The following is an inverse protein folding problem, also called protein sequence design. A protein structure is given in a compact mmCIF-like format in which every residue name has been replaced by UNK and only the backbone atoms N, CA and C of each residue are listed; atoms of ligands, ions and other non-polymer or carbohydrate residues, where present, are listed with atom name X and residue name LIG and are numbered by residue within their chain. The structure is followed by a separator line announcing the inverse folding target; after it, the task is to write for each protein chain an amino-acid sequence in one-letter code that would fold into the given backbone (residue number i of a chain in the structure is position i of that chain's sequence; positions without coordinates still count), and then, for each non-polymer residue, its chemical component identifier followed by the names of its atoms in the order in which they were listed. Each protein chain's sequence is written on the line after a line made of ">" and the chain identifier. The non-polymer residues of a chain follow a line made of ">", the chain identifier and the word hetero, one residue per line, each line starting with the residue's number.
data_IF_064492003416
#
_entry.id   IF_064492003416
#
_cell.length_a   1.000
_cell.length_b   1.000
_cell.length_c   1.000
_cell.angle_alpha   90.00
_cell.angle_beta   90.00
_cell.angle_gamma   90.00
#
_symmetry.space_group_name_H-M   'P 1'
#
loop_
_entity.id
_entity.type
_entity.pdbx_description
1 polymer ?
#
# COMPACT_ATOMS: atom_id res chain seq x y z
N UNK A 1 14.56 -8.20 19.46
CA UNK A 1 13.58 -7.18 18.97
C UNK A 1 13.08 -7.98 18.47
N UNK A 2 11.51 -7.30 18.77
CA UNK A 2 10.21 -7.35 18.11
C UNK A 2 10.22 -6.46 16.73
N UNK A 3 9.20 -7.52 15.89
CA UNK A 3 9.21 -6.85 14.76
C UNK A 3 7.48 -6.45 14.34
N UNK A 4 7.11 -5.49 14.12
CA UNK A 4 5.75 -4.51 13.87
C UNK A 4 5.56 -4.79 12.70
N UNK A 5 4.30 -5.39 12.44
CA UNK A 5 4.64 -5.77 10.75
C UNK A 5 3.58 -4.74 10.14
N UNK A 6 2.72 -4.32 11.13
CA UNK A 6 1.36 -3.58 10.47
C UNK A 6 1.58 -2.07 11.34
N UNK A 7 1.93 -0.87 10.82
CA UNK A 7 2.40 0.54 11.71
C UNK A 7 2.37 1.47 10.98
N UNK A 8 1.47 2.56 11.39
CA UNK A 8 1.38 3.58 11.27
C UNK A 8 2.24 5.23 11.63
N UNK A 9 3.13 4.94 12.05
CA UNK A 9 4.42 5.62 12.99
C UNK A 9 5.00 6.12 12.02
N UNK A 10 5.80 7.38 12.71
CA UNK A 10 7.26 7.57 11.90
C UNK A 10 6.97 8.01 10.20
N UNK A 11 5.72 8.96 10.34
CA UNK A 11 5.97 9.50 8.72
C UNK A 11 5.04 10.99 9.52
N UNK A 12 5.40 12.23 8.32
CA UNK A 12 5.27 13.25 8.86
C UNK A 12 4.08 13.86 8.29
N UNK A 13 2.89 14.44 8.96
CA UNK A 13 1.53 15.07 8.28
C UNK A 13 0.80 14.17 7.79
N UNK A 14 0.62 12.85 7.71
CA UNK A 14 -0.30 11.77 7.19
C UNK A 14 0.44 10.93 6.25
N UNK A 15 -0.69 9.39 6.29
CA UNK A 15 0.13 8.79 5.41
C UNK A 15 -0.79 8.25 4.43
N UNK A 16 -2.17 8.66 4.42
CA UNK A 16 -3.48 8.79 3.58
C UNK A 16 -3.25 9.67 2.49
N UNK A 17 -3.16 9.03 1.39
CA UNK A 17 -3.25 9.89 -0.41
C UNK A 17 -4.82 9.28 -0.73
N UNK A 18 -5.81 9.79 -0.16
CA UNK A 18 -6.88 9.14 -0.39
C UNK A 18 -7.99 9.80 -1.58
N UNK A 19 -7.30 10.59 -2.51
CA UNK A 19 -7.61 11.40 -3.24
C UNK A 19 -8.33 10.90 -4.38
N UNK A 20 -7.43 9.72 -4.65
CA UNK A 20 -7.86 9.06 -5.57
C UNK A 20 -8.26 7.47 -5.75
N UNK A 21 -8.72 6.62 -6.10
CA UNK A 21 -8.58 5.22 -6.14
C UNK A 21 -8.00 4.60 -5.98
N UNK A 22 -6.77 4.64 -7.14
CA UNK A 22 -5.50 4.13 -7.29
C UNK A 22 -4.18 5.27 -7.02
N UNK A 23 -3.52 5.25 -6.20
CA UNK A 23 -2.20 6.04 -6.23
C UNK A 23 -1.19 4.69 -5.76
N UNK A 24 -0.99 4.23 -6.43
CA UNK A 24 0.02 3.67 -6.70
C UNK A 24 1.71 3.75 -6.56
N UNK A 25 1.49 4.74 -7.14
CA UNK A 25 3.01 6.17 -6.92
C UNK A 25 3.37 6.48 -5.79
N UNK A 26 2.59 6.75 -5.05
CA UNK A 26 2.96 7.12 -3.57
C UNK A 26 3.50 6.28 -2.66
N UNK A 27 4.87 7.45 -2.17
CA UNK A 27 5.93 6.03 -1.13
C UNK A 27 5.79 6.65 -0.09
N UNK A 28 5.81 5.37 1.13
CA UNK A 28 5.78 5.74 2.50
C UNK A 28 7.34 6.39 3.08
N UNK A 29 7.98 6.11 2.20
CA UNK A 29 9.72 6.32 2.11
C UNK A 29 10.36 7.25 2.06
N UNK A 30 8.98 8.59 1.45
CA UNK A 30 9.03 9.81 1.45
C UNK A 30 8.22 11.00 2.60
N UNK A 31 8.05 10.81 3.08
CA UNK A 31 7.52 11.09 4.17
C UNK A 31 7.82 10.89 5.50
N UNK A 32 9.23 9.30 5.52
CA UNK A 32 9.83 9.05 7.26
C UNK A 32 10.18 10.54 8.26
N UNK A 33 9.76 10.45 9.19
CA UNK A 33 9.99 11.87 9.96
C UNK A 33 10.69 10.79 11.35
N UNK A 34 11.94 10.87 11.07
CA UNK A 34 12.67 10.19 12.35
C UNK A 34 12.88 10.70 13.70
N UNK A 35 12.01 11.70 13.57
CA UNK A 35 11.71 12.48 15.09
C UNK A 35 10.50 12.31 15.89
N UNK A 36 9.17 11.43 15.52
CA UNK A 36 8.58 10.77 16.02
C UNK A 36 8.19 10.55 17.10
N UNK A 37 8.02 10.75 17.89
CA UNK A 37 8.62 10.55 19.47
C UNK A 37 8.18 8.81 19.71
N UNK A 38 6.92 8.29 18.56
CA UNK A 38 6.35 6.79 18.73
C UNK A 38 7.75 5.75 18.11
N UNK A 39 8.82 6.14 17.22
CA UNK A 39 9.68 5.15 17.72
C UNK A 39 10.38 5.16 18.91
N UNK A 40 10.81 5.91 19.69
CA UNK A 40 11.45 5.89 20.97
C UNK A 40 10.37 5.15 21.67
N UNK A 41 9.02 5.45 21.70
CA UNK A 41 8.18 4.64 22.56
C UNK A 41 7.48 3.24 21.92
N UNK A 42 8.04 2.87 20.87
CA UNK A 42 8.01 1.35 20.28
C UNK A 42 9.14 0.89 21.03
N UNK A 43 10.69 1.48 20.98
CA UNK A 43 11.90 1.39 21.30
C UNK A 43 12.39 1.08 22.64
N UNK A 44 10.99 1.11 23.60
CA UNK A 44 11.69 1.26 24.81
C UNK A 44 10.45 -0.05 24.90
N UNK A 45 9.60 -0.09 23.99
CA UNK A 45 8.73 -2.05 24.05
C UNK A 45 9.44 -2.55 23.64
N UNK A 46 10.42 -2.95 23.29
CA UNK A 46 11.08 -3.61 22.46
C UNK A 46 11.37 -3.69 21.16
N UNK A 47 10.62 -2.65 20.56
CA UNK A 47 9.36 -2.88 19.00
C UNK A 47 11.56 -2.83 18.38
N UNK A 48 11.93 -3.13 17.37
CA UNK A 48 13.00 -2.76 17.04
C UNK A 48 13.21 -2.56 15.79
N UNK A 49 11.89 -2.83 14.59
CA UNK A 49 11.82 -2.66 12.99
C UNK A 49 9.75 -2.74 13.40
N UNK A 50 9.89 -2.12 11.87
CA UNK A 50 8.34 -1.53 12.07
C UNK A 50 8.31 -1.91 10.32
N UNK A 51 6.97 -2.42 9.58
CA UNK A 51 6.81 -1.77 8.56
C UNK A 51 5.68 -0.94 8.46
N UNK A 52 6.06 0.12 8.28
CA UNK A 52 4.95 1.13 7.89
C UNK A 52 4.49 1.45 6.45
N UNK A 53 2.83 1.65 6.89
CA UNK A 53 2.43 1.20 5.54
C UNK A 53 0.91 2.61 5.52
N UNK A 54 1.09 2.61 3.90
CA UNK A 54 0.21 3.81 3.43
C UNK A 54 -1.75 3.01 4.72
N UNK A 55 -2.17 3.74 5.01
CA UNK A 55 -3.39 3.54 5.31
C UNK A 55 -5.19 3.08 4.41
N UNK A 56 -5.81 2.68 4.78
CA UNK A 56 -6.89 1.45 4.03
C UNK A 56 -7.67 2.75 3.55
N UNK A 57 -7.55 3.85 2.90
CA UNK A 57 -8.66 4.81 2.83
C UNK A 57 -9.18 4.59 1.38
N UNK A 58 -8.39 4.03 0.29
CA UNK A 58 -8.47 3.60 -1.05
C UNK A 58 -8.26 2.27 -1.30
N UNK A 59 -8.69 1.65 -2.75
CA UNK A 59 -8.64 -0.02 -2.84
C UNK A 59 -6.83 -0.02 -3.24
N UNK A 60 -6.70 1.11 -4.02
CA UNK A 60 -4.62 0.88 -4.33
C UNK A 60 -4.06 1.75 -3.67
N UNK A 61 -3.94 1.81 -2.41
CA UNK A 61 -3.18 2.90 -1.60
C UNK A 61 -1.24 2.51 -2.38
N UNK A 62 -0.44 3.41 -1.23
CA UNK A 62 1.02 3.59 -1.56
C UNK A 62 1.81 2.46 -1.27
N UNK A 63 2.79 3.17 -1.84
CA UNK A 63 4.47 1.72 -1.48
C UNK A 63 4.26 1.66 -0.01
N UNK A 64 4.64 0.89 0.62
CA UNK A 64 4.99 1.05 2.12
C UNK A 64 6.55 1.51 2.34
N UNK A 65 7.14 1.27 3.68
CA UNK A 65 7.81 1.40 3.89
C UNK A 65 8.59 0.23 5.28
N UNK A 66 9.96 -0.63 5.26
CA UNK A 66 10.52 -1.22 6.37
C UNK A 66 11.56 -0.41 7.01
N UNK A 67 11.05 -0.21 8.54
CA UNK A 67 12.54 0.34 8.71
C UNK A 67 13.10 -0.50 10.07
N UNK A 68 13.90 -0.38 10.19
CA UNK A 68 14.47 -0.42 11.75
C UNK A 68 14.53 1.03 12.56
N UNK A 69 14.18 0.54 13.43
CA UNK A 69 13.26 1.95 14.76
C UNK A 69 15.02 2.25 15.38
N UNK A 70 15.21 3.41 14.97
CA UNK A 70 16.41 4.26 15.33
C UNK A 70 16.32 5.31 15.73
N UNK A 71 16.40 5.67 17.00
CA UNK A 71 16.46 6.98 17.32
C UNK A 71 17.72 7.73 17.41
N UNK A 72 17.67 9.12 16.61
CA UNK A 72 18.69 10.08 17.04
C UNK A 72 19.44 9.63 15.12
N UNK A 73 18.84 9.11 14.75
CA UNK A 73 19.26 8.80 13.11
C UNK A 73 18.93 9.65 12.18
N UNK A 74 19.12 9.98 10.63
CA UNK A 74 18.33 10.43 9.35
C UNK A 74 17.26 9.45 9.39
N UNK A 75 16.43 10.04 8.11
CA UNK A 75 15.51 9.07 7.62
C UNK A 75 16.07 7.64 6.63
N UNK A 76 17.31 8.15 6.11
CA UNK A 76 18.01 7.24 5.03
C UNK A 76 18.35 5.65 6.05
N UNK A 77 18.83 6.24 6.60
CA UNK A 77 19.25 5.06 7.91
C UNK A 77 18.76 4.26 8.41
N UNK A 78 17.49 4.71 8.41
CA UNK A 78 16.23 3.83 9.38
C UNK A 78 15.76 2.93 8.08
N UNK A 79 15.48 2.82 6.46
CA UNK A 79 15.67 1.75 5.77
C UNK A 79 16.47 0.89 5.75
N UNK A 80 15.59 -0.25 5.70
CA UNK A 80 16.15 -1.53 5.13
C UNK A 80 16.46 -1.54 3.92
N UNK A 81 17.93 -1.59 3.37
CA UNK A 81 18.55 -1.86 2.28
C UNK A 81 17.83 -3.07 1.53
N UNK A 82 18.30 -2.90 0.67
CA UNK A 82 17.86 -4.23 -0.55
C UNK A 82 16.59 -5.14 0.16
N UNK A 83 15.44 -4.35 0.96
CA UNK A 83 14.05 -5.25 0.96
C UNK A 83 13.37 -5.21 0.18
N UNK A 84 12.24 -6.39 0.06
CA UNK A 84 11.39 -6.98 -1.40
C UNK A 84 10.14 -5.39 -0.52
N UNK A 85 9.75 -4.49 -1.71
CA UNK A 85 9.17 -3.60 -1.30
C UNK A 85 7.69 -4.45 -1.71
N UNK A 86 6.94 -3.68 -0.52
CA UNK A 86 5.25 -3.95 -0.35
C UNK A 86 4.27 -2.49 -1.25
N UNK A 87 2.85 -2.69 -1.36
CA UNK A 87 2.20 -1.62 -1.65
C UNK A 87 0.74 -2.79 -0.83
N UNK A 88 0.30 -1.24 -0.20
CA UNK A 88 -1.11 -1.29 0.23
C UNK A 88 -2.60 -1.53 -0.66
N UNK A 89 -2.94 -2.76 -0.21
CA UNK A 89 -4.48 -2.79 -0.92
C UNK A 89 -5.19 -2.83 0.11
N UNK A 90 -6.62 -2.44 -0.06
CA UNK A 90 -7.44 -2.15 1.01
C UNK A 90 -9.03 -2.56 0.67
N UNK A 91 -9.76 -3.43 1.14
CA UNK A 91 -11.23 -3.63 0.60
C UNK A 91 -12.01 -3.15 2.04
N UNK A 92 -12.95 -3.75 2.07
CA UNK A 92 -13.78 -3.47 3.37
C UNK A 92 -15.13 -1.79 2.89
N UNK A 93 -15.16 -1.47 3.95
CA UNK A 93 -15.83 -0.04 4.35
C UNK A 93 -15.13 1.58 3.91
N UNK A 94 -13.73 1.37 4.40
CA UNK A 94 -13.08 2.33 4.23
C UNK A 94 -12.60 2.78 2.89
N UNK A 95 -12.43 1.78 2.25
CA UNK A 95 -11.99 2.39 0.40
C UNK A 95 -13.49 3.18 -0.22
N UNK A 96 -14.93 2.28 0.08
CA UNK A 96 -16.01 3.40 -0.10
C UNK A 96 -16.06 4.86 0.50
N UNK A 97 -16.43 5.67 -0.53
CA UNK A 97 -16.43 7.07 -0.41
C UNK A 97 -17.10 7.70 0.96
N UNK A 98 -18.17 6.99 1.74
CA UNK A 98 -18.71 6.77 2.61
C UNK A 98 -18.93 7.50 3.77
N UNK A 99 -17.30 8.05 4.02
CA UNK A 99 -17.30 8.64 5.28
C UNK A 99 -16.99 10.30 4.95
N UNK A 100 -17.04 11.03 3.79
CA UNK A 100 -17.03 12.54 3.19
C UNK A 100 -17.87 13.01 2.67
N UNK A 101 -18.87 13.93 2.57
CA UNK A 101 -19.54 14.52 2.53
C UNK A 101 -19.14 15.18 0.96
N UNK A 102 -17.84 15.48 1.33
CA UNK A 102 -17.32 16.57 0.18
C UNK A 102 -16.11 15.72 -1.18
N UNK A 103 -16.13 14.56 -0.83
CA UNK A 103 -15.59 13.43 -1.91
C UNK A 103 -16.28 12.73 -2.72
N UNK A 104 -16.18 13.26 -3.59
CA UNK A 104 -16.97 12.20 -5.16
C UNK A 104 -16.12 11.12 -5.05
N UNK A 105 -15.17 10.92 -5.24
CA UNK A 105 -14.08 9.87 -5.85
C UNK A 105 -15.23 8.23 -5.79
N UNK A 106 -14.54 7.58 -6.71
CA UNK A 106 -14.82 6.47 -6.92
C UNK A 106 -14.44 5.49 -6.05
N UNK A 107 -14.35 4.53 -5.76
CA UNK A 107 -15.51 3.79 -5.92
C UNK A 107 -16.73 4.09 -4.41
N UNK A 108 -17.99 4.22 -4.78
CA UNK A 108 -18.96 4.12 -3.72
C UNK A 108 -19.65 2.76 -2.94
N UNK A 109 -19.29 1.58 -3.63
CA UNK A 109 -19.99 0.59 -3.81
C UNK A 109 -18.60 -0.65 -3.68
N UNK A 110 -18.96 -1.52 -3.10
CA UNK A 110 -18.37 -2.83 -3.32
C UNK A 110 -18.29 -3.54 -5.18
N UNK A 111 -18.96 -3.18 -5.40
CA UNK A 111 -19.26 -3.53 -7.10
C UNK A 111 -18.07 -2.30 -7.86
N UNK A 112 -17.73 -1.09 -7.29
CA UNK A 112 -16.68 -0.58 -7.80
C UNK A 112 -15.71 -0.76 -7.28
N UNK A 113 -15.68 -1.09 -5.68
CA UNK A 113 -14.44 -1.80 -5.84
C UNK A 113 -13.83 -3.09 -6.59
N UNK A 114 -13.95 -3.84 -6.80
CA UNK A 114 -14.03 -4.52 -7.91
C UNK A 114 -13.53 -4.35 -9.11
N UNK A 115 -14.51 -3.30 -9.48
CA UNK A 115 -14.01 -3.02 -10.63
C UNK A 115 -12.94 -2.17 -11.00
N UNK A 116 -12.55 -1.13 -9.58
CA UNK A 116 -11.04 -0.36 -9.10
C UNK A 116 -9.94 -0.96 -9.97
N UNK A 117 -10.17 -2.46 -8.93
CA UNK A 117 -9.43 -3.39 -8.79
C UNK A 117 -8.83 -3.98 -10.48
N UNK A 118 -10.08 -4.18 -11.17
CA UNK A 118 -9.86 -5.10 -12.41
C UNK A 118 -9.26 -4.19 -13.61
N UNK A 119 -9.88 -2.62 -13.64
CA UNK A 119 -9.44 -1.56 -14.64
C UNK A 119 -7.44 -0.97 -14.25
N UNK A 120 -7.44 -1.31 -12.64
CA UNK A 120 -6.26 -0.96 -12.79
C UNK A 120 -5.00 -1.77 -13.11
N UNK A 121 -5.75 -3.01 -13.12
CA UNK A 121 -4.52 -4.38 -13.47
C UNK A 121 -4.63 -4.46 -15.11
N UNK A 122 -5.90 -4.49 -15.87
CA UNK A 122 -5.96 -4.21 -16.94
C UNK A 122 -5.11 -3.53 -17.35
N UNK A 123 -5.38 -1.99 -17.28
CA UNK A 123 -4.27 -1.33 -17.72
C UNK A 123 -2.30 -1.11 -17.94
N UNK A 124 -2.50 -1.41 -16.55
CA UNK A 124 -0.84 -2.21 -15.97
C UNK A 124 -0.55 -3.66 -17.34
N UNK A 125 -1.40 -4.10 -17.39
CA UNK A 125 -1.09 -5.28 -18.68
C UNK A 125 -1.33 -4.70 -20.10
N UNK A 126 -2.05 -3.74 -20.41
CA UNK A 126 -1.43 -3.22 -21.35
C UNK A 126 -0.62 -1.69 -21.73
N UNK A 127 -0.28 -1.37 -21.08
CA UNK A 127 0.92 -0.39 -20.29
C UNK A 127 1.84 -1.30 -20.95
N UNK A 128 2.28 -3.01 -20.60
CA UNK A 128 3.95 -3.55 -20.35
C UNK A 128 3.55 -3.67 -21.75
N UNK A 129 2.45 -4.00 -22.68
CA UNK A 129 2.46 -4.37 -24.06
C UNK A 129 2.91 -3.54 -24.54
N UNK A 130 3.15 -1.94 -24.57
CA UNK A 130 3.73 -0.65 -25.19
C UNK A 130 5.00 -0.98 -25.39
N UNK A 131 5.83 -0.33 -26.58
CA UNK A 131 7.13 -0.56 -26.56
C UNK A 131 7.96 0.34 -25.34
N UNK A 132 9.35 0.16 -25.65
CA UNK A 132 10.22 0.72 -25.08
C UNK A 132 9.98 2.21 -24.65
N UNK A 133 9.88 2.82 -26.00
CA UNK A 133 9.74 3.91 -25.91
C UNK A 133 8.10 5.21 -25.31
N UNK A 134 7.52 4.38 -24.60
CA UNK A 134 6.75 4.71 -23.99
C UNK A 134 6.78 5.51 -22.81
N UNK A 135 5.52 6.39 -23.06
CA UNK A 135 5.71 7.32 -21.86
C UNK A 135 6.00 6.92 -20.55
N UNK A 136 6.96 7.00 -19.57
CA UNK A 136 6.56 6.39 -17.93
C UNK A 136 5.46 7.41 -17.23
N UNK A 137 4.99 5.57 -16.72
CA UNK A 137 3.64 6.55 -15.71
C UNK A 137 4.08 5.65 -14.77
N UNK A 138 3.82 6.20 -13.40
CA UNK A 138 4.28 5.87 -12.08
C UNK A 138 3.43 4.84 -11.68
N UNK A 139 2.28 5.00 -11.76
CA UNK A 139 1.05 4.52 -11.31
C UNK A 139 1.33 2.34 -11.90
N UNK A 140 1.10 2.96 -13.72
CA UNK A 140 1.42 1.89 -14.34
C UNK A 140 2.38 1.04 -14.00
N UNK A 141 3.99 1.74 -13.95
CA UNK A 141 5.39 0.78 -13.45
C UNK A 141 5.15 0.17 -11.83
N UNK A 142 4.25 0.71 -10.75
CA UNK A 142 4.22 -0.14 -9.54
C UNK A 142 3.65 -0.87 -9.68
N UNK A 143 2.03 -0.99 -10.56
CA UNK A 143 1.11 -1.81 -11.22
C UNK A 143 2.27 -3.22 -11.68
N UNK A 144 2.94 -2.60 -12.67
CA UNK A 144 3.62 -3.33 -13.47
C UNK A 144 4.45 -4.27 -12.53
N UNK A 145 5.60 -3.68 -11.31
CA UNK A 145 6.27 -4.38 -10.68
C UNK A 145 5.11 -5.87 -9.74
N UNK A 146 3.98 -5.26 -9.73
CA UNK A 146 2.95 -6.85 -8.98
C UNK A 146 3.05 -7.55 -9.69
N UNK A 147 2.89 -6.91 -10.78
CA UNK A 147 2.43 -8.56 -12.35
C UNK A 147 4.18 -9.28 -12.68
N UNK A 148 4.95 -8.49 -12.10
CA UNK A 148 6.11 -9.04 -12.41
C UNK A 148 7.01 -10.14 -11.35
N UNK A 149 5.90 -9.98 -10.08
CA UNK A 149 6.32 -10.85 -8.85
C UNK A 149 7.24 -10.26 -8.42
N UNK A 150 7.41 -8.66 -8.55
CA UNK A 150 8.89 -7.53 -8.03
C UNK A 150 8.06 -6.86 -6.42
N UNK A 151 7.25 -6.47 -6.34
CA UNK A 151 6.50 -6.34 -5.64
C UNK A 151 5.43 -6.86 -5.16
N UNK A 152 5.37 -7.13 -3.64
CA UNK A 152 4.80 -7.91 -2.74
C UNK A 152 3.24 -6.91 -2.49
N UNK A 153 2.06 -7.55 -1.94
CA UNK A 153 0.78 -6.82 -1.78
C UNK A 153 0.33 -7.34 -0.04
N UNK A 154 -0.26 -6.14 0.55
CA UNK A 154 -0.80 -6.63 1.89
C UNK A 154 -2.12 -5.87 2.02
N UNK A 155 -3.08 -6.75 1.92
CA UNK A 155 -4.47 -6.34 1.86
C UNK A 155 -4.93 -6.28 3.37
N UNK A 156 -5.50 -4.81 3.38
CA UNK A 156 -7.02 -4.62 4.61
C UNK A 156 -8.05 -5.78 4.08
N UNK A 157 -8.84 -6.40 4.91
CA UNK A 157 -9.73 -7.19 4.57
C UNK A 157 -10.37 -7.72 5.61
N UNK A 158 -11.93 -7.76 6.22
CA UNK A 158 -12.50 -8.57 7.24
C UNK A 158 -13.73 -9.20 6.57
N UNK A 159 -14.25 -8.89 5.61
CA UNK A 159 -15.44 -9.65 4.55
C UNK A 159 -14.70 -10.85 3.82
N UNK A 160 -15.62 -11.55 4.42
CA UNK A 160 -15.04 -13.04 3.21
C UNK A 160 -15.19 -12.70 1.93
N UNK A 161 -16.81 -12.64 1.29
CA UNK A 161 -16.60 -12.13 0.04
C UNK A 161 -15.56 -11.13 -0.60
N UNK A 162 -15.48 -10.23 -0.04
CA UNK A 162 -14.11 -9.38 -0.85
C UNK A 162 -12.81 -10.23 -0.68
N UNK A 163 -12.37 -10.91 0.48
CA UNK A 163 -11.19 -11.81 0.26
C UNK A 163 -11.10 -12.48 -0.99
N UNK A 164 -12.37 -13.21 -1.08
CA UNK A 164 -12.41 -14.20 -2.05
C UNK A 164 -12.71 -13.24 -3.33
N UNK A 165 -13.41 -12.30 -3.74
CA UNK A 165 -13.16 -11.67 -5.22
C UNK A 165 -11.37 -10.87 -5.10
N UNK A 166 -10.75 -10.96 -4.16
CA UNK A 166 -9.31 -10.46 -4.30
C UNK A 166 -8.77 -11.37 -4.70
N UNK A 167 -8.68 -12.55 -4.00
CA UNK A 167 -8.60 -13.58 -4.70
C UNK A 167 -8.01 -14.02 -6.13
N UNK A 168 -9.51 -14.36 -6.36
CA UNK A 168 -10.11 -14.42 -8.24
C UNK A 168 -9.03 -13.28 -9.16
N UNK A 169 -9.51 -11.76 -8.62
CA UNK A 169 -8.42 -11.02 -9.43
C UNK A 169 -6.83 -10.94 -9.31
N UNK A 170 -6.04 -11.39 -8.21
CA UNK A 170 -5.15 -12.37 -8.43
C UNK A 170 -4.56 -13.44 -9.29
N UNK A 171 -5.63 -14.39 -9.15
CA UNK A 171 -5.76 -15.49 -10.30
C UNK A 171 -5.91 -15.03 -11.83
N UNK A 172 -6.49 -14.09 -12.01
CA UNK A 172 -6.67 -13.77 -13.26
C UNK A 172 -5.91 -13.16 -13.88
N UNK A 173 -5.10 -12.17 -13.14
CA UNK A 173 -3.84 -11.32 -13.12
C UNK A 173 -2.43 -12.15 -12.86
N UNK A 174 -2.70 -13.15 -12.53
CA UNK A 174 -1.58 -13.77 -12.23
C UNK A 174 -0.58 -13.37 -11.07
N UNK A 175 -0.48 -12.14 -10.33
CA UNK A 175 -0.15 -11.55 -9.36
C UNK A 175 -0.24 -12.51 -7.77
N UNK A 176 1.01 -12.25 -6.70
CA UNK A 176 0.55 -12.88 -5.56
C UNK A 176 0.01 -12.06 -4.72
N UNK A 177 -0.36 -11.74 -3.69
CA UNK A 177 -1.22 -11.86 -2.80
C UNK A 177 -0.24 -12.47 -1.35
N UNK A 178 0.29 -11.83 -0.52
CA UNK A 178 1.05 -12.07 0.95
C UNK A 178 0.41 -12.15 1.48
N UNK A 179 -0.44 -10.85 2.07
CA UNK A 179 -0.99 -10.56 3.70
C UNK A 179 -2.07 -10.12 3.87
N UNK A 180 -3.18 -10.63 4.08
CA UNK A 180 -4.22 -10.19 4.55
C UNK A 180 -4.61 -9.46 5.88
N UNK A 181 -4.48 -8.69 6.53
CA UNK A 181 -4.98 -8.33 7.70
C UNK A 181 -6.56 -7.53 8.09
N UNK A 182 -6.36 -7.96 9.09
CA UNK A 182 -7.68 -7.77 9.83
C UNK A 182 -8.67 -8.72 10.07
N UNK A 183 -8.27 -9.63 9.53
CA UNK A 183 -9.38 -10.99 9.53
C UNK A 183 -9.24 -11.31 11.25
#
# INVERSE_FOLDING_TARGET
>A
GIIDEHSHIAATGGINECTQSVTAEVRVADVINPEDINIYRQLSGGVTSSHILHGSCNPIGGQTQLLKLRWGVGPEEMKFANWDGFIKFALGENVKRSSSTNNNRFPDSRMGVEQTYMDAFQRAVDYQKMGVDKRKDLELETLSEILNKKRFVTCHSYVQSEINMMIKVAEKFNFQLNTFTHI
#
